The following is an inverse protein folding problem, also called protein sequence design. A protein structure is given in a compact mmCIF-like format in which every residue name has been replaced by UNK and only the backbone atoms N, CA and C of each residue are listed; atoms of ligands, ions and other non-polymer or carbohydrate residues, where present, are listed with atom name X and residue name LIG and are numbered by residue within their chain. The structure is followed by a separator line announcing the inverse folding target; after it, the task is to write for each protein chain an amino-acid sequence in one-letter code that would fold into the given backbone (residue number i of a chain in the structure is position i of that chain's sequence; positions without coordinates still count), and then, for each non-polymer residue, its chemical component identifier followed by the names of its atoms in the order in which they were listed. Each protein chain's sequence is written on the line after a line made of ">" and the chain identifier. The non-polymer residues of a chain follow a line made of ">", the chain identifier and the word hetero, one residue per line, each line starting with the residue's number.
data_IF_450879678661
#
_entry.id   IF_450879678661
#
_cell.length_a   1.000
_cell.length_b   1.000
_cell.length_c   1.000
_cell.angle_alpha   90.00
_cell.angle_beta   90.00
_cell.angle_gamma   90.00
#
_symmetry.space_group_name_H-M   'P 1'
#
loop_
_entity.id
_entity.type
_entity.pdbx_description
1 polymer ?
#
# COMPACT_ATOMS: atom_id res chain seq x y z
N UNK A 1 16.09 22.29 -9.82
CA UNK A 1 14.76 21.52 -10.24
C UNK A 1 13.91 21.18 -9.46
N UNK A 2 12.74 20.92 -9.68
CA UNK A 2 11.86 20.27 -8.88
C UNK A 2 11.36 19.09 -9.10
N UNK A 3 11.80 18.12 -8.24
CA UNK A 3 11.63 16.79 -7.99
C UNK A 3 10.31 16.05 -7.34
N UNK A 4 9.97 15.18 -7.38
CA UNK A 4 8.76 14.74 -6.74
C UNK A 4 8.71 15.04 -5.04
N UNK A 5 9.65 14.92 -4.64
CA UNK A 5 9.71 14.99 -2.96
C UNK A 5 9.84 16.92 -2.97
N UNK A 6 9.73 17.25 -3.95
CA UNK A 6 9.80 18.84 -3.63
C UNK A 6 8.77 19.41 -4.67
N UNK A 7 7.66 18.63 -4.81
CA UNK A 7 6.30 19.60 -5.25
C UNK A 7 5.43 19.35 -3.43
N UNK A 8 4.67 20.65 -3.46
CA UNK A 8 3.70 20.96 -2.62
C UNK A 8 2.91 19.80 -2.87
N UNK A 9 1.83 19.76 -1.38
CA UNK A 9 0.82 18.68 -1.85
C UNK A 9 -0.44 19.42 -2.74
N UNK A 10 -0.58 20.74 -2.89
CA UNK A 10 -1.26 21.06 -4.29
C UNK A 10 -1.02 21.13 -5.52
N UNK A 11 0.55 21.08 -6.12
CA UNK A 11 1.21 20.48 -7.04
C UNK A 11 1.59 18.99 -7.01
N UNK A 12 1.03 18.28 -5.92
CA UNK A 12 0.86 16.55 -6.54
C UNK A 12 -0.64 16.47 -6.60
N UNK A 13 -1.66 17.60 -7.01
CA UNK A 13 -3.01 16.75 -7.03
C UNK A 13 -3.56 16.33 -8.41
N UNK A 14 -3.87 15.21 -8.24
CA UNK A 14 -4.04 14.15 -9.36
C UNK A 14 -3.20 13.54 -10.18
N UNK A 15 -1.85 13.95 -9.40
CA UNK A 15 -0.62 12.65 -10.14
C UNK A 15 -0.79 10.99 -9.48
N UNK A 16 -1.77 10.76 -8.79
CA UNK A 16 -2.38 9.44 -8.22
C UNK A 16 -2.69 8.57 -9.26
N UNK A 17 -3.24 9.71 -10.49
CA UNK A 17 -4.31 8.96 -11.63
C UNK A 17 -3.47 8.34 -12.27
N UNK A 18 -2.76 8.57 -13.53
CA UNK A 18 -1.80 7.81 -14.02
C UNK A 18 -1.10 6.53 -13.49
N UNK A 19 -0.33 6.59 -12.23
CA UNK A 19 0.25 6.02 -11.32
C UNK A 19 -0.63 4.36 -11.20
N UNK A 20 -2.22 4.99 -10.99
CA UNK A 20 -2.77 3.91 -10.59
C UNK A 20 -3.58 2.97 -12.02
N UNK A 21 -3.83 4.04 -13.07
CA UNK A 21 -4.46 3.80 -14.48
C UNK A 21 -2.91 2.76 -14.52
N UNK A 22 -1.51 2.83 -14.70
CA UNK A 22 -0.46 2.04 -14.82
C UNK A 22 -0.47 0.41 -14.25
N UNK A 23 -0.80 0.86 -12.94
CA UNK A 23 -0.79 -0.27 -11.90
C UNK A 23 -1.74 -1.29 -12.38
N UNK A 24 -3.46 -0.63 -12.48
CA UNK A 24 -4.44 -1.68 -13.28
C UNK A 24 -3.97 -2.31 -14.42
N UNK A 25 -3.26 -1.99 -15.70
CA UNK A 25 -3.26 -2.04 -16.63
C UNK A 25 -2.04 -3.43 -16.73
N UNK A 26 -1.04 -3.31 -15.80
CA UNK A 26 -0.06 -4.23 -15.59
C UNK A 26 -0.68 -5.35 -14.92
N UNK A 27 -1.63 -5.65 -13.93
CA UNK A 27 -2.19 -6.50 -13.07
C UNK A 27 -3.59 -7.23 -14.25
N UNK A 28 -3.94 -6.16 -15.52
CA UNK A 28 -4.40 -6.98 -16.53
C UNK A 28 -3.55 -7.76 -16.99
N UNK A 29 -2.76 -6.97 -17.79
CA UNK A 29 -1.26 -8.01 -18.70
C UNK A 29 -1.21 -9.30 -18.10
N UNK A 30 -0.92 -9.39 -16.38
CA UNK A 30 -0.23 -10.18 -15.94
C UNK A 30 -1.06 -11.55 -15.40
N UNK A 31 -2.93 -11.00 -15.21
CA UNK A 31 -3.89 -11.99 -15.33
C UNK A 31 -3.74 -12.65 -16.69
N UNK A 32 -4.00 -12.16 -17.94
CA UNK A 32 -3.70 -12.62 -19.31
C UNK A 32 -2.92 -13.56 -19.62
N UNK A 33 -1.59 -13.48 -18.84
CA UNK A 33 -0.83 -14.20 -19.34
C UNK A 33 -0.64 -15.90 -18.18
N UNK A 34 -1.31 -15.61 -17.18
CA UNK A 34 -2.06 -16.81 -16.30
C UNK A 34 -3.37 -17.29 -17.37
N UNK A 35 -3.93 -16.37 -17.58
CA UNK A 35 -5.16 -17.20 -18.06
C UNK A 35 -5.12 -17.73 -19.68
N UNK A 36 -4.03 -17.16 -20.31
CA UNK A 36 -3.53 -17.69 -21.91
C UNK A 36 -2.64 -18.81 -21.85
N UNK A 37 -1.48 -18.45 -21.04
CA UNK A 37 -0.58 -19.46 -20.95
C UNK A 37 -0.06 -20.38 -19.83
N UNK A 38 -0.63 -20.36 -18.62
CA UNK A 38 -0.52 -20.51 -17.37
C UNK A 38 0.93 -19.82 -16.91
N UNK A 39 1.17 -18.81 -17.20
CA UNK A 39 2.87 -18.38 -17.16
C UNK A 39 2.30 -17.65 -16.08
N UNK A 40 2.74 -18.30 -14.57
CA UNK A 40 2.58 -17.67 -13.17
C UNK A 40 4.01 -17.03 -12.86
N UNK A 41 4.90 -17.25 -13.44
CA UNK A 41 5.76 -16.79 -13.20
C UNK A 41 6.65 -15.78 -13.40
N UNK A 42 6.29 -15.04 -14.96
CA UNK A 42 6.21 -13.98 -15.64
C UNK A 42 5.02 -12.89 -15.33
N UNK A 43 3.84 -13.58 -15.18
CA UNK A 43 2.61 -12.71 -14.67
C UNK A 43 2.57 -12.38 -12.98
N UNK A 44 3.23 -13.22 -12.06
CA UNK A 44 4.04 -12.58 -10.96
C UNK A 44 4.94 -11.43 -10.79
N UNK A 45 5.66 -11.20 -11.63
CA UNK A 45 7.12 -10.66 -11.77
C UNK A 45 6.22 -9.25 -12.47
N UNK A 46 5.20 -9.09 -13.40
CA UNK A 46 4.40 -8.27 -13.47
C UNK A 46 3.37 -7.67 -12.48
N UNK A 47 2.82 -8.64 -11.91
CA UNK A 47 1.89 -8.16 -10.62
C UNK A 47 2.67 -7.16 -9.59
N UNK A 48 4.10 -8.25 -9.28
CA UNK A 48 5.10 -7.27 -8.39
C UNK A 48 5.28 -5.65 -9.08
N UNK A 49 5.49 -5.56 -9.63
CA UNK A 49 6.09 -4.60 -10.45
C UNK A 49 4.51 -3.23 -10.64
N UNK A 50 3.10 -4.28 -10.95
CA UNK A 50 1.75 -3.48 -10.60
C UNK A 50 1.90 -3.03 -9.30
N UNK A 51 1.89 -3.58 -8.39
CA UNK A 51 1.77 -3.15 -6.65
C UNK A 51 2.44 -2.16 -6.27
N UNK A 52 4.10 -2.22 -6.81
CA UNK A 52 4.69 -0.85 -6.93
C UNK A 52 4.23 0.23 -7.37
N UNK A 53 3.45 0.51 -8.34
CA UNK A 53 2.62 1.64 -8.98
C UNK A 53 1.39 2.05 -8.72
N UNK A 54 0.83 0.84 -7.75
CA UNK A 54 -0.27 1.05 -7.16
C UNK A 54 -0.04 2.02 -5.32
N UNK A 55 1.33 0.84 -4.88
CA UNK A 55 1.31 1.70 -3.98
C UNK A 55 2.39 3.47 -4.00
N UNK A 56 2.80 3.45 -5.32
CA UNK A 56 2.83 5.01 -5.15
C UNK A 56 2.13 6.13 -5.66
N UNK A 57 1.01 5.44 -6.17
CA UNK A 57 -0.32 6.19 -6.46
C UNK A 57 -1.33 6.65 -4.76
N UNK A 58 -1.09 5.38 -3.65
CA UNK A 58 -1.03 5.95 -2.66
C UNK A 58 -0.24 7.12 -2.12
N UNK A 59 0.90 6.47 -1.77
CA UNK A 59 1.45 8.03 -1.80
C UNK A 59 1.24 9.32 -1.80
N UNK A 60 1.48 9.63 -3.25
CA UNK A 60 1.08 10.68 -3.93
C UNK A 60 -0.63 11.47 -4.01
N UNK A 61 -1.44 10.17 -3.88
CA UNK A 61 -2.57 10.24 -3.57
C UNK A 61 -2.83 11.20 -1.75
N UNK A 62 -1.97 10.47 -0.68
CA UNK A 62 -1.75 10.79 0.89
C UNK A 62 -1.10 12.22 0.56
N UNK A 63 -0.16 12.54 0.23
CA UNK A 63 0.51 13.57 0.09
C UNK A 63 -0.35 14.91 -0.71
N UNK A 64 -1.06 14.65 -1.46
CA UNK A 64 -1.95 15.48 -2.32
C UNK A 64 -3.16 16.04 -1.15
N UNK A 65 -3.15 15.36 -0.79
CA UNK A 65 -4.67 15.77 0.86
C UNK A 65 -3.47 16.33 1.63
N UNK A 66 -2.42 16.93 1.86
CA UNK A 66 -1.75 17.44 3.02
C UNK A 66 -0.86 16.53 3.87
N UNK A 67 -1.04 15.30 3.72
CA UNK A 67 -0.95 14.07 4.93
C UNK A 67 0.95 13.95 4.71
N UNK A 68 1.66 13.84 5.94
CA UNK A 68 3.18 14.05 6.19
C UNK A 68 3.81 12.53 5.43
N UNK A 69 3.33 12.37 4.31
CA UNK A 69 3.86 10.41 4.33
C UNK A 69 4.95 10.77 3.60
N UNK A 70 5.90 11.96 3.10
CA UNK A 70 7.14 12.41 3.08
C UNK A 70 8.18 12.38 3.65
N UNK A 71 7.50 13.25 5.28
CA UNK A 71 8.44 12.88 6.16
C UNK A 71 8.50 12.18 7.08
N UNK A 72 7.85 10.83 6.80
CA UNK A 72 7.98 10.01 7.32
C UNK A 72 9.59 9.15 7.43
N UNK A 73 10.22 8.62 8.11
CA UNK A 73 11.36 8.41 7.94
C UNK A 73 11.72 7.15 7.07
N UNK A 74 12.53 7.06 5.99
CA UNK A 74 12.93 6.26 4.95
C UNK A 74 12.00 6.51 4.12
N UNK A 75 11.18 7.45 3.85
CA UNK A 75 10.28 7.91 2.65
C UNK A 75 10.89 8.10 1.45
N UNK A 76 12.46 9.08 1.29
CA UNK A 76 12.79 9.13 0.19
C UNK A 76 13.76 7.51 -0.25
N UNK A 77 13.65 6.46 0.53
CA UNK A 77 14.00 5.50 -0.39
C UNK A 77 13.02 4.37 -0.86
N UNK A 78 11.61 4.87 -0.68
CA UNK A 78 10.39 4.51 -1.37
C UNK A 78 10.59 4.43 -2.78
N UNK A 79 11.57 5.72 -3.90
CA UNK A 79 11.65 6.07 -4.58
C UNK A 79 12.82 5.53 -5.46
N UNK A 80 13.77 4.85 -4.83
CA UNK A 80 15.36 5.02 -4.88
C UNK A 80 16.00 3.62 -4.92
N UNK A 81 15.21 2.46 -3.64
CA UNK A 81 16.02 1.09 -3.39
C UNK A 81 15.22 0.12 -3.38
N UNK A 82 15.20 -0.78 -4.09
CA UNK A 82 15.26 -2.69 -3.97
C UNK A 82 14.52 -3.06 -2.85
N UNK A 83 14.76 -1.77 -1.54
CA UNK A 83 13.92 -2.22 -0.11
C UNK A 83 12.35 -1.96 -0.81
N UNK A 84 11.70 -1.72 -1.36
CA UNK A 84 10.22 -1.99 -2.17
C UNK A 84 9.44 -2.94 -0.66
N UNK A 85 10.17 -4.32 -0.13
CA UNK A 85 9.56 -5.04 0.65
C UNK A 85 9.22 -4.77 2.09
N UNK A 86 9.70 -3.72 2.66
CA UNK A 86 8.87 -2.69 3.63
C UNK A 86 7.74 -1.83 3.69
N UNK A 87 7.99 -1.14 2.28
CA UNK A 87 6.67 -0.32 2.42
C UNK A 87 5.58 -1.07 1.99
N UNK A 88 5.55 -2.10 0.93
CA UNK A 88 4.12 -2.92 0.68
C UNK A 88 3.64 -3.30 2.20
N UNK A 89 4.80 -3.29 2.82
CA UNK A 89 4.32 -4.62 4.17
C UNK A 89 2.70 -3.50 5.16
N UNK A 90 4.14 -2.23 5.17
CA UNK A 90 3.36 -0.91 5.43
C UNK A 90 2.00 -0.81 4.81
N UNK A 91 1.61 -0.47 3.90
CA UNK A 91 1.09 0.09 3.25
C UNK A 91 -0.90 -1.13 3.07
N UNK A 92 0.04 -2.45 3.16
CA UNK A 92 -0.89 -3.29 3.49
C UNK A 92 -2.15 -2.93 4.55
N UNK A 93 -0.94 -2.92 5.83
CA UNK A 93 -1.52 -2.80 6.94
C UNK A 93 -2.13 -2.24 7.69
N UNK A 94 -1.77 -0.49 6.99
CA UNK A 94 -2.57 0.78 7.20
C UNK A 94 -3.75 0.79 5.77
N UNK A 95 -3.99 0.21 5.00
CA UNK A 95 -4.83 -0.16 4.39
C UNK A 95 -6.09 -1.14 4.98
N UNK A 96 -5.38 -2.13 5.78
CA UNK A 96 -6.21 -3.17 6.04
C UNK A 96 -6.55 -2.34 7.53
N UNK A 97 -6.35 -2.18 8.63
CA UNK A 97 -6.58 -1.47 9.57
C UNK A 97 -7.69 -0.08 9.52
N UNK A 98 -7.00 0.67 8.74
CA UNK A 98 -8.38 1.51 8.23
C UNK A 98 -9.27 1.28 7.81
N UNK A 99 -9.02 0.41 6.74
CA UNK A 99 -10.29 -0.64 6.35
C UNK A 99 -11.49 -1.38 7.78
N UNK A 100 -10.85 -1.83 8.18
CA UNK A 100 -11.29 -2.50 9.54
C UNK A 100 -12.13 -1.53 10.87
N UNK A 101 -11.38 -0.08 10.70
CA UNK A 101 -11.84 0.85 11.46
C UNK A 101 -12.81 1.41 10.97
N UNK A 102 -12.94 1.71 9.63
CA UNK A 102 -14.07 2.06 8.58
C UNK A 102 -15.63 1.28 8.71
N UNK A 103 -15.00 0.19 8.78
CA UNK A 103 -16.01 -1.49 8.58
C UNK A 103 -16.48 -1.45 9.81
N UNK A 104 -15.93 -1.54 10.81
CA UNK A 104 -16.17 -1.43 12.43
C UNK A 104 -17.10 -0.37 12.37
N UNK A 105 -16.93 0.86 11.96
CA UNK A 105 -17.47 1.71 12.53
C UNK A 105 -18.74 2.02 11.82
N UNK A 106 -18.74 1.69 10.65
CA UNK A 106 -20.01 1.62 10.22
C UNK A 106 -21.14 0.02 10.65
N UNK A 107 -20.48 -0.45 11.60
CA UNK A 107 -21.39 -1.34 12.48
C UNK A 107 -21.31 -1.34 13.72
N UNK A 108 -21.00 0.25 14.73
CA UNK A 108 -21.13 0.58 15.43
C UNK A 108 -21.55 1.57 15.65
N UNK A 109 -22.80 2.07 15.45
CA UNK A 109 -23.18 3.37 15.94
C UNK A 109 -22.70 4.03 17.42
N UNK A 110 -22.20 5.26 16.88
CA UNK A 110 -21.38 6.33 17.97
C UNK A 110 -21.61 6.00 19.30
N UNK A 111 -20.22 5.96 20.17
CA UNK A 111 -20.28 6.85 21.52
C UNK A 111 -18.73 6.93 22.32
N UNK A 112 -18.59 8.27 22.62
CA UNK A 112 -17.57 8.39 23.17
C UNK A 112 -16.23 8.89 22.77
N UNK A 113 -15.88 10.04 23.70
CA UNK A 113 -14.89 10.58 23.42
C UNK A 113 -13.27 10.81 24.05
N UNK A 114 -13.46 9.63 24.77
CA UNK A 114 -12.54 9.06 25.67
C UNK A 114 -11.78 7.96 24.86
N UNK A 115 -11.43 7.93 23.42
CA UNK A 115 -10.84 7.07 22.54
C UNK A 115 -9.21 6.92 21.60
N UNK A 116 -9.18 8.44 22.21
CA UNK A 116 -7.71 8.45 20.93
C UNK A 116 -6.06 8.06 21.21
N UNK A 117 -6.37 7.88 22.80
CA UNK A 117 -5.06 7.08 22.93
C UNK A 117 -5.11 5.89 22.87
N UNK A 118 -5.93 5.24 23.23
CA UNK A 118 -6.29 3.65 23.40
C UNK A 118 -6.72 2.90 21.88
N UNK A 119 -7.22 4.00 20.95
CA UNK A 119 -6.92 4.04 19.79
C UNK A 119 -5.74 3.71 18.82
N UNK A 120 -4.88 4.51 19.26
CA UNK A 120 -3.61 4.91 18.79
C UNK A 120 -2.96 3.31 19.29
N UNK A 121 -2.88 3.04 20.38
CA UNK A 121 -2.41 1.77 21.02
C UNK A 121 -2.94 0.63 20.22
N UNK A 122 -4.04 0.36 20.03
CA UNK A 122 -5.35 -0.74 19.11
C UNK A 122 -4.53 -0.67 17.88
N UNK A 123 -4.14 0.24 17.49
CA UNK A 123 -3.54 0.35 15.76
C UNK A 123 -2.08 -0.01 15.63
N UNK A 124 -1.57 0.61 16.56
CA UNK A 124 -0.12 0.03 16.98
C UNK A 124 0.13 -1.66 17.16
N UNK A 125 -0.66 -1.65 18.22
CA UNK A 125 -0.35 -3.48 18.52
C UNK A 125 -0.96 -4.14 17.20
N UNK A 126 -1.72 -3.96 16.40
CA UNK A 126 -2.05 -4.48 15.16
C UNK A 126 -0.89 -4.44 14.17
N UNK A 127 -0.54 -3.11 14.09
CA UNK A 127 0.62 -3.06 13.20
C UNK A 127 1.74 -4.20 13.89
N UNK A 128 2.28 -3.96 14.96
CA UNK A 128 2.77 -5.24 15.45
C UNK A 128 3.15 -6.63 15.74
N UNK A 129 1.43 -7.04 15.44
CA UNK A 129 1.22 -8.50 15.33
C UNK A 129 1.38 -9.08 13.66
N UNK A 130 1.70 -8.10 12.87
CA UNK A 130 1.95 -8.71 11.44
C UNK A 130 3.52 -9.26 11.15
N UNK A 131 4.10 -9.64 11.14
CA UNK A 131 5.51 -10.20 11.17
C UNK A 131 5.47 -11.46 10.34
N UNK A 132 4.37 -11.71 10.50
CA UNK A 132 4.48 -12.85 9.48
C UNK A 132 4.17 -12.75 7.53
N UNK A 133 3.06 -11.36 7.78
CA UNK A 133 2.75 -10.98 6.27
C UNK A 133 4.58 -10.05 5.66
N UNK A 134 4.68 -9.46 6.78
CA UNK A 134 5.77 -8.45 6.57
C UNK A 134 7.09 -9.57 6.02
N UNK A 135 7.14 -10.77 6.67
CA UNK A 135 8.25 -11.64 6.06
C UNK A 135 7.74 -12.29 4.83
N UNK A 136 6.12 -12.48 4.19
CA UNK A 136 5.94 -13.10 2.51
C UNK A 136 6.54 -11.85 2.04
N UNK A 137 6.03 -10.39 2.30
CA UNK A 137 6.65 -9.32 0.90
C UNK A 137 7.77 -9.46 1.16
N UNK A 138 8.73 -9.48 2.23
CA UNK A 138 10.78 -9.97 1.92
C UNK A 138 10.86 -10.38 0.24
N UNK A 139 10.04 -11.33 0.20
CA UNK A 139 9.82 -12.08 -1.23
C UNK A 139 9.61 -11.81 -2.33
N UNK A 140 8.90 -10.97 -2.39
CA UNK A 140 8.39 -10.30 -3.38
C UNK A 140 9.29 -9.49 -4.71
N UNK A 141 10.57 -9.06 -4.15
CA UNK A 141 11.08 -8.95 -5.18
C UNK A 141 11.68 -9.92 -5.60
N UNK A 142 12.43 -11.54 -4.92
CA UNK A 142 12.71 -12.71 -5.26
C UNK A 142 11.85 -13.06 -6.27
N UNK A 143 10.16 -12.89 -6.25
CA UNK A 143 9.52 -13.31 -6.98
C UNK A 143 9.49 -12.63 -8.20
N UNK A 144 9.70 -11.20 -8.41
CA UNK A 144 10.29 -10.28 -9.25
C UNK A 144 11.06 -10.83 -10.44
N UNK A 145 12.31 -10.99 -9.57
CA UNK A 145 13.60 -11.58 -10.07
C UNK A 145 13.52 -12.75 -10.72
N UNK A 146 13.17 -13.57 -9.87
CA UNK A 146 13.18 -14.88 -10.27
C UNK A 146 12.07 -15.69 -11.37
N UNK A 147 11.11 -14.77 -11.08
CA UNK A 147 9.63 -15.28 -12.30
C UNK A 147 10.37 -15.03 -13.76
N UNK A 148 11.46 -13.87 -14.27
CA UNK A 148 11.83 -12.94 -15.47
C UNK A 148 13.32 -13.62 -15.45
N UNK A 149 13.92 -13.95 -14.57
CA UNK A 149 15.54 -14.28 -14.76
C UNK A 149 15.87 -15.60 -14.29
N UNK A 150 16.53 -16.32 -15.37
CA UNK A 150 17.10 -17.29 -15.14
C UNK A 150 18.25 -17.40 -14.45
N UNK A 151 18.46 -17.68 -13.20
CA UNK A 151 19.51 -17.55 -12.06
C UNK A 151 20.38 -19.11 -12.03
N UNK A 152 21.59 -18.14 -11.70
CA UNK A 152 23.03 -19.14 -11.47
C UNK A 152 23.59 -18.60 -10.18
N UNK A 153 22.65 -19.43 -9.18
CA UNK A 153 23.35 -19.36 -7.41
C UNK A 153 24.15 -20.89 -7.54
N UNK A 154 23.66 -21.91 -6.99
CA UNK A 154 24.61 -23.28 -6.43
C UNK A 154 23.73 -24.32 -7.56
N UNK A 155 22.88 -23.41 -8.33
CA UNK A 155 21.89 -24.56 -9.47
C UNK A 155 21.19 -24.03 -10.45
N UNK A 156 21.12 -24.16 -11.38
CA UNK A 156 19.97 -23.48 -12.54
C UNK A 156 18.48 -23.19 -11.78
N UNK A 157 18.61 -21.97 -11.73
CA UNK A 157 16.91 -21.28 -11.45
C UNK A 157 16.56 -21.11 -12.29
N UNK A 158 15.34 -21.87 -12.69
CA UNK A 158 14.32 -22.08 -14.11
C UNK A 158 13.31 -21.13 -13.37
N UNK A 159 12.73 -19.79 -13.77
CA UNK A 159 11.58 -19.14 -13.19
C UNK A 159 10.68 -20.05 -13.18
N UNK A 160 9.76 -21.07 -14.06
CA UNK A 160 8.93 -21.95 -14.09
C UNK A 160 8.96 -22.81 -12.81
N UNK A 161 9.89 -23.59 -12.46
CA UNK A 161 10.26 -24.09 -11.02
C UNK A 161 10.33 -23.27 -9.82
N UNK A 162 10.54 -22.12 -9.63
CA UNK A 162 10.83 -21.35 -8.67
C UNK A 162 9.26 -20.53 -8.47
N UNK A 163 9.01 -20.34 -9.45
CA UNK A 163 7.96 -19.32 -9.07
C UNK A 163 6.10 -19.83 -9.78
N UNK A 164 5.26 -20.21 -8.92
CA UNK A 164 4.30 -20.61 -9.46
C UNK A 164 3.33 -20.31 -9.21
N UNK A 165 2.28 -20.91 -8.71
CA UNK A 165 0.51 -20.70 -8.60
C UNK A 165 0.72 -19.81 -7.16
N UNK A 166 0.73 -20.24 -6.26
CA UNK A 166 0.94 -19.41 -5.01
C UNK A 166 1.55 -18.45 -4.63
N UNK A 167 2.49 -17.91 -5.51
CA UNK A 167 3.32 -16.69 -5.62
C UNK A 167 2.43 -15.89 -6.12
N UNK A 168 1.99 -16.02 -7.19
CA UNK A 168 0.88 -15.40 -8.04
C UNK A 168 0.13 -14.78 -7.03
N UNK A 169 -0.55 -15.61 -6.43
CA UNK A 169 -1.96 -15.20 -5.76
C UNK A 169 -1.56 -14.74 -4.25
N UNK A 170 -0.90 -14.91 -3.93
CA UNK A 170 -0.04 -14.27 -2.70
C UNK A 170 -0.32 -12.78 -3.23
N UNK A 171 1.12 -12.16 -4.06
CA UNK A 171 1.38 -10.96 -4.55
C UNK A 171 -0.25 -10.46 -4.67
N UNK A 172 -0.96 -11.47 -5.61
CA UNK A 172 -2.73 -11.01 -5.83
C UNK A 172 -3.32 -10.05 -4.90
N UNK A 173 -2.98 -10.95 -3.81
CA UNK A 173 -4.00 -10.75 -2.25
C UNK A 173 -3.67 -9.64 -1.96
N UNK A 174 -2.50 -9.06 -1.83
CA UNK A 174 -1.52 -7.69 -1.22
C UNK A 174 -2.06 -6.57 -2.63
N UNK A 175 -1.99 -7.11 -3.42
CA UNK A 175 -2.41 -6.14 -4.51
C UNK A 175 -4.05 -5.49 -3.98
N UNK A 176 -5.08 -6.20 -3.98
CA UNK A 176 -6.57 -6.12 -3.29
C UNK A 176 -6.44 -5.46 -2.54
N UNK A 177 -6.28 -5.49 -1.35
CA UNK A 177 -5.77 -5.10 -0.30
C UNK A 177 -5.82 -3.46 -0.31
N UNK A 178 -4.24 -3.26 -0.92
CA UNK A 178 -3.71 -1.68 -1.51
C UNK A 178 -4.45 -1.41 -2.59
N UNK A 179 -5.61 -1.51 -3.04
CA UNK A 179 -6.71 -0.99 -4.01
C UNK A 179 -7.83 -0.59 -3.12
N UNK A 180 -7.93 -1.56 -2.30
CA UNK A 180 -9.58 -1.13 -1.12
C UNK A 180 -9.00 0.10 -0.63
N UNK A 181 -7.71 0.38 -0.27
CA UNK A 181 -7.40 1.44 0.89
C UNK A 181 -7.25 2.35 -0.25
N UNK A 182 -6.94 2.62 -1.33
CA UNK A 182 -6.55 3.36 -2.48
C UNK A 182 -7.88 4.18 -3.09
N UNK A 183 -9.09 3.26 -2.94
CA UNK A 183 -9.92 3.66 -3.10
C UNK A 183 -10.94 4.20 -1.92
N UNK A 184 -10.40 3.48 -1.28
CA UNK A 184 -11.10 4.13 0.36
C UNK A 184 -10.79 5.93 0.43
N UNK A 185 -9.61 5.90 0.22
CA UNK A 185 -8.93 7.33 0.03
C UNK A 185 -9.45 8.43 -0.62
N UNK A 186 -9.47 7.77 -1.77
CA UNK A 186 -10.39 8.65 -3.17
C UNK A 186 -11.93 8.95 -2.39
N UNK A 187 -12.81 8.24 -1.96
CA UNK A 187 -13.84 8.27 -1.23
C UNK A 187 -13.93 9.39 -0.22
N UNK A 188 -13.10 9.12 0.48
CA UNK A 188 -12.95 10.14 2.03
C UNK A 188 -12.51 11.22 1.49
N UNK A 189 -11.72 11.80 0.53
CA UNK A 189 -11.50 12.79 0.10
C UNK A 189 -11.97 13.12 -1.14
N UNK A 190 -13.12 12.53 -1.60
CA UNK A 190 -13.85 13.13 -2.14
C UNK A 190 -15.02 13.94 -2.07
N UNK A 191 -15.38 15.65 -2.69
CA UNK A 191 -16.36 16.55 -2.72
C UNK A 191 -17.69 16.09 -1.97
N UNK A 192 -17.99 15.07 -3.06
CA UNK A 192 -19.44 14.63 -2.75
C UNK A 192 -19.46 13.84 -1.70
N UNK A 193 -18.65 13.38 -0.43
CA UNK A 193 -19.17 12.82 0.47
C UNK A 193 -19.99 13.66 1.93
N UNK A 194 -19.75 14.82 1.56
CA UNK A 194 -20.75 15.52 2.11
C UNK A 194 -21.86 15.17 1.98
N UNK A 195 -22.53 14.77 1.33
CA UNK A 195 -23.55 14.68 0.79
C UNK A 195 -24.46 13.50 1.29
N UNK A 196 -23.18 12.31 1.76
CA UNK A 196 -23.46 11.27 2.68
C UNK A 196 -23.04 10.75 3.92
N UNK A 197 -22.41 12.14 4.50
CA UNK A 197 -21.76 12.27 5.90
C UNK A 197 -21.61 13.49 6.34
N UNK A 198 -21.85 13.82 8.13
CA UNK A 198 -22.03 15.52 8.47
C UNK A 198 -20.55 15.86 8.03
N UNK A 199 -20.43 17.30 8.12
CA UNK A 199 -19.04 17.90 7.83
C UNK A 199 -18.52 17.38 9.56
N UNK A 200 -18.78 17.57 10.37
CA UNK A 200 -17.90 17.04 11.99
C UNK A 200 -17.61 15.49 11.52
N UNK A 201 -18.21 14.29 10.78
CA UNK A 201 -18.07 13.40 10.94
C UNK A 201 -16.68 13.25 9.91
N UNK A 202 -16.60 14.03 8.60
CA UNK A 202 -15.55 13.79 7.83
C UNK A 202 -14.36 14.51 8.29
N UNK A 203 -14.44 15.70 9.36
CA UNK A 203 -13.65 16.28 9.93
C UNK A 203 -13.03 15.14 11.13
N UNK A 204 -13.68 14.47 11.69
CA UNK A 204 -13.11 13.42 12.52
C UNK A 204 -12.14 11.73 11.87
N UNK A 205 -13.02 11.92 10.46
CA UNK A 205 -11.69 10.68 10.06
C UNK A 205 -10.85 11.37 9.72
N UNK A 206 -10.44 12.60 8.71
CA UNK A 206 -9.61 13.29 8.20
C UNK A 206 -8.62 13.65 9.57
N UNK A 207 -8.97 13.66 10.82
CA UNK A 207 -8.13 14.13 12.02
C UNK A 207 -8.05 12.76 12.67
N UNK A 208 -8.39 11.78 12.16
CA UNK A 208 -7.50 10.20 12.94
C UNK A 208 -6.66 9.95 11.86
N UNK A 209 -7.26 10.11 10.54
CA UNK A 209 -5.65 9.66 9.92
C UNK A 209 -4.63 10.43 9.66
N UNK A 210 -4.96 11.82 9.91
CA UNK A 210 -3.96 12.78 9.59
C UNK A 210 -3.18 12.27 11.46
N UNK A 211 -3.37 12.19 12.24
CA UNK A 211 -2.93 11.87 13.82
C UNK A 211 -2.29 10.32 13.47
N UNK A 212 -2.55 9.15 12.51
CA UNK A 212 -2.19 8.19 12.49
C UNK A 212 -0.77 8.78 12.08
N UNK A 213 -1.26 9.05 10.59
CA UNK A 213 0.19 8.87 9.41
C UNK A 213 0.93 10.34 10.30
N UNK A 214 1.02 11.09 10.83
CA UNK A 214 1.94 12.28 11.30
C UNK A 214 2.37 11.84 12.31
N UNK A 215 1.69 10.91 13.28
CA UNK A 215 2.07 10.93 14.83
C UNK A 215 2.69 9.68 15.16
N UNK A 216 1.78 8.58 14.39
CA UNK A 216 1.55 6.96 14.91
C UNK A 216 3.08 6.07 14.10
N UNK A 217 3.20 6.91 12.74
CA UNK A 217 4.35 6.55 11.67
C UNK A 217 5.71 7.13 11.43
N UNK A 218 5.39 8.25 12.27
CA UNK A 218 6.71 9.13 12.22
C UNK A 218 8.00 8.84 12.95
N UNK A 219 7.28 8.00 14.38
CA UNK A 219 8.07 7.61 15.39
C UNK A 219 8.82 5.82 14.64
N UNK A 220 8.00 5.45 13.70
CA UNK A 220 8.05 4.46 13.31
C UNK A 220 9.93 4.05 12.61
N UNK A 221 10.66 3.42 13.23
CA UNK A 221 11.66 3.47 11.97
C UNK A 221 11.59 1.81 11.00
N UNK A 222 11.67 2.27 9.89
CA UNK A 222 11.91 1.34 8.63
C UNK A 222 13.28 0.33 8.69
N UNK A 223 14.20 0.84 9.52
CA UNK A 223 15.37 0.10 9.93
C UNK A 223 15.11 -0.97 10.89
N UNK A 224 14.75 -2.39 10.69
CA UNK A 224 15.42 -3.22 11.28
C UNK A 224 16.58 -3.36 11.16
N UNK A 225 17.39 -3.69 12.11
CA UNK A 225 18.34 -4.43 12.11
C UNK A 225 18.25 -5.63 11.62
#
# INVERSE_FOLDING_TARGET
>A
MQTFFTLSSKQAKDFDKPLYVNARDLLRDASLLVDKNNSYNRATSLLVLSLEELVKAILVKMHSESLQVYDLKDAKFFFSQHKIRHQVAQLLEMGYAFYEAVEKWQKKGRKGPLQSAGKLLQVLLIAISTNERIKKLKKFNDYKNNGFYVGYRDRLLDPKQEIGESEFYEVKEAWQRCRHFYKLLCIIYHPKLENHLSRNRINEIHGDLELFINEAMSEYSFSLK
#
